data_IF_786581753349
#
_entry.id   IF_786581753349
#
_cell.length_a   1.000
_cell.length_b   1.000
_cell.length_c   1.000
_cell.angle_alpha   90.00
_cell.angle_beta   90.00
_cell.angle_gamma   90.00
#
_symmetry.space_group_name_H-M   'P 1'
#
loop_
_entity.id
_entity.type
_entity.pdbx_description
1 polymer ?
#
# COMPACT_ATOMS: atom_id res chain seq x y z
N UNK A 1 26.01 26.35 -6.55
CA UNK A 1 24.78 26.18 -5.98
C UNK A 1 23.85 25.77 -7.17
N UNK A 2 23.56 26.94 -8.39
CA UNK A 2 22.40 26.44 -9.29
C UNK A 2 22.96 25.96 -9.99
N UNK A 3 24.10 25.60 -10.74
CA UNK A 3 24.59 24.25 -11.43
C UNK A 3 24.38 23.26 -10.66
N UNK A 4 24.72 22.73 -9.63
CA UNK A 4 24.58 21.52 -8.86
C UNK A 4 23.36 20.72 -8.54
N UNK A 5 22.56 22.09 -8.33
CA UNK A 5 21.18 21.58 -8.31
C UNK A 5 20.74 21.01 -9.99
N UNK A 6 20.76 21.65 -11.20
CA UNK A 6 20.89 21.08 -12.13
C UNK A 6 21.32 19.84 -12.85
N UNK A 7 22.50 19.88 -11.91
CA UNK A 7 23.04 18.72 -12.62
C UNK A 7 22.49 17.06 -11.77
N UNK A 8 22.22 17.10 -10.71
CA UNK A 8 21.19 16.41 -9.66
C UNK A 8 20.34 16.22 -10.31
N UNK A 9 19.27 17.02 -10.06
CA UNK A 9 18.23 16.86 -11.09
C UNK A 9 18.49 16.08 -12.64
N UNK A 10 19.52 16.56 -13.54
CA UNK A 10 19.30 15.33 -14.74
C UNK A 10 20.07 14.15 -14.21
N UNK A 11 20.78 13.95 -13.60
CA UNK A 11 21.50 12.77 -12.83
C UNK A 11 20.42 11.69 -12.20
N UNK A 12 19.22 12.45 -11.43
CA UNK A 12 18.11 11.55 -11.31
C UNK A 12 17.12 11.51 -12.17
N UNK A 13 16.59 12.33 -12.93
CA UNK A 13 15.72 12.47 -14.18
C UNK A 13 16.77 10.85 -15.40
N UNK A 14 17.99 11.00 -15.41
CA UNK A 14 18.89 9.55 -15.77
C UNK A 14 17.91 8.91 -14.91
N UNK A 15 18.60 8.50 -13.70
CA UNK A 15 17.83 6.88 -13.08
C UNK A 15 16.29 6.65 -13.56
N UNK A 16 15.67 7.69 -13.54
CA UNK A 16 13.93 7.53 -13.46
C UNK A 16 13.68 7.24 -15.24
N UNK A 17 14.73 7.31 -15.82
CA UNK A 17 14.52 6.97 -17.26
C UNK A 17 14.61 5.58 -17.44
N UNK A 18 15.31 4.82 -16.06
CA UNK A 18 15.86 3.76 -16.86
C UNK A 18 14.49 2.54 -16.64
N UNK A 19 14.48 1.67 -18.08
CA UNK A 19 13.46 0.92 -17.67
C UNK A 19 12.94 0.35 -16.75
N UNK A 20 13.44 -0.48 -16.17
CA UNK A 20 12.72 -1.30 -14.47
C UNK A 20 12.54 0.00 -13.83
N UNK A 21 13.42 0.64 -13.55
CA UNK A 21 12.49 2.02 -12.60
C UNK A 21 11.34 2.76 -13.15
N UNK A 22 11.52 3.12 -14.33
CA UNK A 22 10.32 3.73 -15.32
C UNK A 22 9.05 3.34 -15.37
N UNK A 23 8.86 2.15 -15.01
CA UNK A 23 8.15 1.09 -15.22
C UNK A 23 7.16 0.54 -13.83
N UNK A 24 8.31 1.26 -12.87
CA UNK A 24 7.79 1.11 -11.00
C UNK A 24 7.02 2.43 -10.77
N UNK A 25 6.32 2.16 -9.79
CA UNK A 25 5.58 3.60 -8.89
C UNK A 25 6.77 4.27 -8.31
N UNK A 26 6.44 5.77 -7.74
CA UNK A 26 7.05 6.59 -7.54
C UNK A 26 7.75 5.63 -6.01
N UNK A 27 7.41 4.83 -5.22
CA UNK A 27 7.70 4.88 -4.00
C UNK A 27 8.39 3.15 -4.64
N UNK A 28 8.81 2.61 -5.31
CA UNK A 28 8.94 1.43 -5.68
C UNK A 28 10.69 1.96 -6.72
N UNK A 29 10.53 3.11 -7.15
CA UNK A 29 11.74 3.64 -7.80
C UNK A 29 12.45 4.39 -7.01
N UNK A 30 12.04 4.81 -5.80
CA UNK A 30 12.68 5.27 -4.33
C UNK A 30 13.74 3.95 -4.35
N UNK A 31 12.91 2.87 -3.68
CA UNK A 31 13.89 1.85 -3.39
C UNK A 31 14.66 1.32 -4.32
N UNK A 32 14.63 1.07 -5.46
CA UNK A 32 15.65 0.97 -6.48
C UNK A 32 16.45 1.81 -6.77
N UNK A 33 16.33 3.45 -6.51
CA UNK A 33 17.74 4.34 -6.75
C UNK A 33 18.45 4.07 -5.63
N UNK A 34 17.51 3.82 -4.30
CA UNK A 34 17.76 3.82 -2.80
C UNK A 34 19.37 2.56 -2.92
N UNK A 35 19.17 1.40 -3.35
CA UNK A 35 19.41 0.08 -3.49
C UNK A 35 20.81 0.61 -4.17
N UNK A 36 20.41 0.66 -5.95
CA UNK A 36 21.44 1.67 -6.70
C UNK A 36 22.78 2.16 -6.40
N UNK A 37 22.41 3.17 -5.32
CA UNK A 37 23.07 3.97 -4.76
C UNK A 37 23.99 3.60 -3.41
N UNK A 38 23.07 2.94 -2.56
CA UNK A 38 23.84 2.26 -1.54
C UNK A 38 25.12 0.98 -2.43
N UNK A 39 24.32 -0.15 -3.12
CA UNK A 39 25.41 -0.91 -3.97
C UNK A 39 26.62 -0.01 -4.59
N UNK A 40 26.28 0.78 -5.20
CA UNK A 40 27.51 1.50 -5.84
C UNK A 40 28.46 2.59 -5.01
N UNK A 41 27.73 2.59 -3.37
CA UNK A 41 28.29 3.89 -2.87
C UNK A 41 29.98 4.34 -3.30
N UNK A 42 30.79 3.42 -3.15
CA UNK A 42 32.27 3.39 -3.33
C UNK A 42 32.65 4.05 -4.54
N UNK A 43 32.11 3.52 -5.94
CA UNK A 43 32.20 3.94 -7.24
C UNK A 43 31.60 5.20 -7.10
N UNK A 44 30.52 5.81 -6.87
CA UNK A 44 29.83 6.93 -6.67
C UNK A 44 30.56 8.00 -6.33
N UNK A 45 31.17 7.73 -5.00
CA UNK A 45 31.90 9.42 -4.21
C UNK A 45 33.33 9.10 -5.24
N UNK A 46 34.24 8.11 -5.62
CA UNK A 46 35.35 8.32 -6.93
C UNK A 46 35.02 9.40 -7.81
N UNK A 47 33.51 8.87 -8.42
CA UNK A 47 33.01 9.37 -9.70
C UNK A 47 33.01 11.36 -9.26
N UNK A 48 32.07 11.42 -8.12
CA UNK A 48 31.59 12.84 -7.14
C UNK A 48 33.02 13.65 -6.70
N UNK A 49 33.94 12.89 -6.58
CA UNK A 49 35.15 13.81 -6.47
C UNK A 49 35.45 14.46 -7.31
N UNK A 50 35.12 14.43 -8.67
CA UNK A 50 35.60 15.00 -10.35
C UNK A 50 34.75 16.27 -10.12
N UNK A 51 35.44 17.96 -10.53
CA UNK A 51 34.50 18.52 -10.46
C UNK A 51 33.27 18.80 -11.47
N UNK A 52 33.64 18.11 -12.44
CA UNK A 52 33.51 17.50 -13.89
C UNK A 52 31.18 17.66 -13.74
N UNK A 53 31.45 16.52 -12.56
CA UNK A 53 30.58 15.63 -11.86
C UNK A 53 29.35 16.85 -10.94
N UNK A 54 30.33 17.37 -10.08
CA UNK A 54 29.60 18.33 -8.37
C UNK A 54 30.98 18.59 -8.16
N UNK A 55 30.69 20.24 -9.14
CA UNK A 55 31.96 21.32 -8.93
C UNK A 55 31.83 21.91 -6.73
N UNK A 56 30.68 21.74 -6.96
CA UNK A 56 30.70 22.58 -5.50
C UNK A 56 30.45 21.76 -3.70
N UNK A 57 30.45 20.34 -3.78
CA UNK A 57 30.33 19.71 -2.96
C UNK A 57 30.87 18.88 -2.63
N UNK A 58 30.95 18.58 -1.60
CA UNK A 58 31.71 17.06 -1.11
C UNK A 58 30.89 15.83 -1.58
N UNK A 59 31.39 14.34 -2.30
CA UNK A 59 30.86 13.23 -2.26
C UNK A 59 29.18 13.02 -1.23
N UNK A 60 29.55 13.08 -0.04
CA UNK A 60 28.98 12.89 0.77
C UNK A 60 27.70 13.53 0.95
N UNK A 61 27.95 15.25 0.63
CA UNK A 61 26.91 16.17 0.84
C UNK A 61 26.30 16.11 -0.57
N UNK A 62 26.28 15.67 -1.83
CA UNK A 62 25.74 15.40 -3.02
C UNK A 62 25.21 14.03 -2.99
N UNK A 63 25.29 13.06 -2.40
CA UNK A 63 24.45 12.06 -2.22
C UNK A 63 23.30 12.05 -1.08
N UNK A 64 23.90 13.16 -0.25
CA UNK A 64 22.68 13.50 0.87
C UNK A 64 21.40 14.29 -0.14
N UNK A 65 22.12 15.17 -0.80
CA UNK A 65 21.43 16.14 -1.64
C UNK A 65 21.06 15.39 -2.73
N UNK A 66 20.93 14.43 -3.23
CA UNK A 66 20.42 13.75 -4.39
C UNK A 66 18.96 12.48 -3.75
N UNK A 67 19.37 12.00 -2.41
CA UNK A 67 18.33 11.28 -2.13
C UNK A 67 17.38 12.41 -1.20
N UNK A 68 17.80 13.68 -0.61
CA UNK A 68 16.70 14.46 -0.20
C UNK A 68 15.50 15.03 -1.50
N UNK A 69 16.48 15.22 -2.63
CA UNK A 69 15.86 15.64 -4.10
C UNK A 69 14.98 14.70 -4.20
N UNK A 70 15.40 13.21 -4.28
CA UNK A 70 14.64 12.10 -4.72
C UNK A 70 13.55 11.81 -3.51
N UNK A 71 13.80 12.13 -2.75
CA UNK A 71 12.55 11.78 -1.48
C UNK A 71 11.51 12.83 -2.06
N UNK A 72 11.42 14.27 -2.03
CA UNK A 72 10.65 15.01 -2.55
C UNK A 72 9.88 14.70 -3.36
N UNK A 73 10.20 14.68 -4.27
CA UNK A 73 9.71 14.15 -5.90
C UNK A 73 8.65 12.71 -5.57
N UNK A 74 9.29 11.59 -5.03
CA UNK A 74 8.70 11.00 -4.55
C UNK A 74 7.66 11.02 -3.86
N UNK A 75 7.68 12.02 -2.71
CA UNK A 75 6.47 12.35 -1.79
C UNK A 75 5.23 13.30 -2.72
N UNK A 76 5.86 13.78 -3.32
CA UNK A 76 4.92 14.84 -4.19
C UNK A 76 3.69 14.32 -5.36
N UNK A 77 5.05 13.20 -5.79
CA UNK A 77 4.06 12.44 -7.19
C UNK A 77 2.52 11.34 -6.37
N UNK A 78 3.42 11.08 -4.85
CA UNK A 78 2.73 9.82 -4.06
C UNK A 78 1.32 10.26 -3.67
N UNK A 79 1.62 11.72 -3.07
CA UNK A 79 0.45 12.53 -1.77
C UNK A 79 -0.78 12.55 -3.83
N UNK A 80 0.12 13.34 -4.43
CA UNK A 80 -0.87 13.99 -5.77
C UNK A 80 -1.51 12.33 -5.92
N UNK A 81 -1.14 11.58 -6.38
CA UNK A 81 -1.49 10.22 -6.64
C UNK A 81 -3.28 9.66 -5.52
N UNK A 82 -2.54 9.24 -4.41
CA UNK A 82 -3.74 9.46 -3.60
C UNK A 82 -4.77 10.07 -2.78
N UNK A 83 -4.50 11.68 -3.28
CA UNK A 83 -5.27 12.72 -3.11
C UNK A 83 -6.35 12.29 -4.24
N UNK A 84 -6.03 12.55 -5.40
CA UNK A 84 -6.70 11.36 -6.71
C UNK A 84 -7.91 10.82 -6.05
N UNK A 85 -7.02 9.53 -5.80
CA UNK A 85 -7.80 8.62 -5.82
C UNK A 85 -9.16 9.31 -4.33
N UNK A 86 -8.70 9.59 -3.30
CA UNK A 86 -9.55 10.01 -2.21
C UNK A 86 -10.61 10.86 -2.61
N UNK A 87 -10.11 11.84 -3.24
CA UNK A 87 -11.74 12.88 -4.04
C UNK A 87 -12.15 12.46 -5.39
N UNK A 88 -11.93 11.49 -5.91
CA UNK A 88 -12.69 11.27 -7.33
C UNK A 88 -12.94 9.54 -7.17
N UNK A 89 -12.14 8.78 -6.28
CA UNK A 89 -12.57 7.22 -6.73
C UNK A 89 -13.17 6.41 -5.73
N UNK A 90 -13.49 6.99 -4.52
CA UNK A 90 -14.11 6.69 -3.26
C UNK A 90 -15.11 7.47 -2.67
N UNK A 91 -16.22 7.08 -2.59
CA UNK A 91 -17.98 7.49 -1.95
C UNK A 91 -17.62 7.08 -0.66
N UNK A 92 -17.39 8.06 -0.07
CA UNK A 92 -17.87 8.45 1.29
C UNK A 92 -18.82 7.98 2.03
N UNK A 93 -20.07 8.37 1.41
CA UNK A 93 -21.20 8.66 1.80
C UNK A 93 -21.62 6.97 2.49
N UNK A 94 -20.81 5.89 2.03
CA UNK A 94 -21.02 4.84 2.66
C UNK A 94 -20.54 4.48 3.65
N UNK A 95 -20.39 4.77 4.44
CA UNK A 95 -19.91 5.29 6.03
C UNK A 95 -20.96 5.52 6.18
N UNK A 96 -22.16 6.21 5.98
CA UNK A 96 -23.50 6.43 6.35
C UNK A 96 -24.38 4.89 6.63
N UNK A 97 -24.38 4.15 5.33
CA UNK A 97 -25.07 2.77 5.20
C UNK A 97 -23.92 1.75 6.40
N UNK A 98 -23.06 2.11 7.12
CA UNK A 98 -22.23 1.20 7.71
C UNK A 98 -23.02 1.50 9.24
N UNK A 99 -22.94 3.10 9.40
CA UNK A 99 -22.57 2.96 10.56
C UNK A 99 -24.06 3.36 11.06
N UNK A 100 -24.87 4.14 10.05
CA UNK A 100 -26.32 4.76 10.37
C UNK A 100 -25.73 6.03 10.86
N UNK A 101 -25.09 6.60 10.94
CA UNK A 101 -24.64 8.32 11.31
C UNK A 101 -24.74 9.17 10.50
N UNK A 102 -24.73 10.59 10.79
CA UNK A 102 -24.63 11.56 9.48
C UNK A 102 -23.27 11.80 9.43
N UNK A 103 -22.23 12.02 8.03
CA UNK A 103 -21.25 11.80 7.94
C UNK A 103 -20.94 12.87 7.00
N UNK A 104 -19.66 13.97 7.28
CA UNK A 104 -19.20 15.26 6.35
C UNK A 104 -18.29 14.44 5.80
N UNK A 105 -18.64 14.43 4.44
CA UNK A 105 -17.52 13.84 3.33
C UNK A 105 -16.76 14.45 3.17
N UNK A 106 -16.95 15.99 2.78
CA UNK A 106 -15.50 16.81 2.21
C UNK A 106 -14.21 16.98 3.99
N UNK A 107 -14.77 16.54 4.88
CA UNK A 107 -14.07 16.85 6.42
C UNK A 107 -12.94 15.13 6.63
N UNK A 108 -14.27 14.51 6.07
CA UNK A 108 -13.43 12.60 6.19
C UNK A 108 -12.17 13.05 5.14
N UNK A 109 -12.55 13.66 3.99
CA UNK A 109 -11.67 13.59 3.13
C UNK A 109 -10.39 14.55 3.34
N UNK A 110 -10.43 15.55 3.78
CA UNK A 110 -9.49 16.50 4.29
C UNK A 110 -8.75 15.68 5.63
N UNK A 111 -9.38 15.37 6.19
CA UNK A 111 -8.39 14.47 7.49
C UNK A 111 -7.99 12.94 6.76
N UNK A 112 -8.45 12.62 6.02
CA UNK A 112 -7.65 11.23 5.15
C UNK A 112 -6.36 11.82 4.43
N UNK A 113 -6.46 13.02 3.14
CA UNK A 113 -5.53 13.49 2.42
C UNK A 113 -4.60 13.87 3.90
N UNK A 114 -5.28 14.59 4.98
CA UNK A 114 -3.58 14.80 6.38
C UNK A 114 -3.08 13.84 6.55
N UNK A 115 -3.98 12.78 6.73
CA UNK A 115 -3.06 11.34 7.36
C UNK A 115 -2.45 10.65 6.19
N UNK A 116 -2.92 10.87 4.66
CA UNK A 116 -1.26 9.95 4.13
C UNK A 116 -0.65 11.25 3.76
N UNK A 117 -1.05 12.27 3.68
CA UNK A 117 0.40 13.15 3.81
C UNK A 117 1.49 12.73 4.85
N UNK A 118 0.93 12.80 5.97
CA UNK A 118 1.49 12.27 7.30
C UNK A 118 2.04 11.17 6.86
N UNK A 119 1.61 10.08 6.54
CA UNK A 119 2.14 8.81 6.57
C UNK A 119 2.88 8.25 4.92
N UNK A 120 2.78 9.49 4.48
CA UNK A 120 3.74 9.31 2.90
C UNK A 120 5.11 10.10 3.39
N UNK A 121 5.14 11.19 4.48
CA UNK A 121 6.43 11.77 4.47
C UNK A 121 7.08 10.60 5.01
N UNK A 122 6.65 9.89 6.07
CA UNK A 122 7.49 9.13 6.86
C UNK A 122 8.03 8.07 5.75
N UNK A 123 9.28 7.90 6.14
CA UNK A 123 10.27 7.01 5.32
C UNK A 123 10.13 5.06 5.38
N UNK A 124 9.63 4.98 6.54
CA UNK A 124 9.22 3.62 6.79
C UNK A 124 7.56 3.64 6.42
N UNK A 125 6.73 3.65 6.60
CA UNK A 125 5.39 3.89 6.52
C UNK A 125 5.20 4.00 4.95
N UNK A 126 5.89 5.32 4.28
CA UNK A 126 6.10 5.16 2.59
C UNK A 126 6.53 4.04 1.81
N UNK A 127 7.82 2.84 2.88
CA UNK A 127 7.66 1.71 1.92
C UNK A 127 6.96 0.79 1.98
N UNK A 128 6.09 1.02 2.54
CA UNK A 128 5.15 0.05 3.18
C UNK A 128 3.55 0.46 2.19
N UNK A 129 3.37 1.41 2.07
CA UNK A 129 2.85 1.86 0.75
C UNK A 129 2.97 1.92 -0.82
N UNK A 130 3.81 1.13 -0.88
CA UNK A 130 4.14 0.38 -2.41
C UNK A 130 2.71 -0.35 -2.93
N UNK A 131 2.33 -1.92 -1.86
CA UNK A 131 1.59 -2.69 -2.27
C UNK A 131 0.16 -1.63 -2.51
N UNK A 132 0.23 -1.21 -1.61
CA UNK A 132 -1.53 0.19 -1.59
C UNK A 132 -1.94 0.92 -2.73
N UNK A 133 0.01 1.44 -3.26
CA UNK A 133 -0.01 1.86 -4.55
C UNK A 133 -0.54 1.46 -5.76
N UNK A 134 0.09 -0.15 -5.73
CA UNK A 134 -0.06 -0.87 -6.77
C UNK A 134 -1.88 -1.42 -7.00
N UNK A 135 -2.24 -1.79 -5.90
CA UNK A 135 -3.76 -2.51 -5.83
C UNK A 135 -4.86 -1.41 -6.63
N UNK A 136 -4.28 -0.07 -5.57
CA UNK A 136 -5.29 0.86 -6.44
C UNK A 136 -4.75 1.43 -7.74
N UNK A 137 -3.70 1.72 -8.80
CA UNK A 137 -3.64 2.28 -9.25
C UNK A 137 -4.30 0.61 -10.89
N UNK A 138 -3.45 -0.10 -10.42
CA UNK A 138 -4.51 -1.16 -10.87
C UNK A 138 -5.90 -1.33 -11.03
N UNK A 139 -6.64 -0.78 -10.38
CA UNK A 139 -7.83 -1.24 -9.45
C UNK A 139 -8.23 -2.20 -9.79
N UNK A 140 -7.03 -3.22 -8.85
CA UNK A 140 -7.60 -4.27 -8.80
C UNK A 140 -8.61 -4.85 -7.97
N UNK A 141 -8.83 -3.72 -6.91
CA UNK A 141 -10.07 -4.50 -5.97
C UNK A 141 -11.41 -3.98 -6.94
N UNK A 142 -11.71 -3.15 -7.32
CA UNK A 142 -12.99 -3.36 -8.46
C UNK A 142 -13.07 -4.51 -9.42
N UNK A 143 -11.85 -4.85 -9.80
CA UNK A 143 -11.60 -6.07 -10.75
C UNK A 143 -12.50 -7.24 -9.40
N UNK A 144 -11.24 -7.81 -8.88
CA UNK A 144 -11.88 -8.68 -7.64
C UNK A 144 -13.25 -8.53 -6.73
N UNK A 145 -14.01 -7.53 -6.60
CA UNK A 145 -15.14 -7.25 -6.06
C UNK A 145 -16.17 -7.48 -6.75
N UNK A 146 -15.90 -6.81 -8.35
CA UNK A 146 -17.16 -7.07 -9.37
C UNK A 146 -17.22 -8.82 -9.27
N UNK A 147 -16.24 -9.98 -9.58
CA UNK A 147 -16.40 -10.89 -9.71
C UNK A 147 -16.87 -11.85 -8.38
N UNK A 148 -16.38 -11.06 -7.18
CA UNK A 148 -16.34 -11.94 -6.10
C UNK A 148 -18.12 -11.67 -5.57
N UNK A 149 -18.93 -10.24 -5.90
CA UNK A 149 -20.48 -10.20 -5.54
C UNK A 149 -21.07 -10.96 -7.34
N UNK A 150 -21.04 -11.51 -8.74
CA UNK A 150 -21.39 -11.65 -9.52
C UNK A 150 -21.21 -13.31 -9.01
N UNK A 151 -20.25 -13.99 -8.35
CA UNK A 151 -20.67 -15.07 -8.23
C UNK A 151 -21.11 -15.90 -6.69
N UNK A 152 -21.29 -15.17 -6.08
CA UNK A 152 -21.77 -15.15 -4.33
C UNK A 152 -21.49 -16.22 -3.76
N UNK A 153 -20.13 -16.82 -4.20
CA UNK A 153 -19.86 -17.73 -3.58
C UNK A 153 -19.33 -17.24 -1.70
N UNK A 154 -17.91 -18.37 -1.58
CA UNK A 154 -17.44 -18.30 -0.62
C UNK A 154 -17.12 -16.96 0.33
N UNK A 155 -16.05 -16.20 -1.10
CA UNK A 155 -15.80 -15.09 -0.26
C UNK A 155 -16.96 -14.21 -0.19
N UNK A 156 -18.12 -13.93 -0.85
CA UNK A 156 -19.20 -13.06 -1.02
C UNK A 156 -19.91 -13.53 0.50
N UNK A 157 -20.05 -14.37 0.81
CA UNK A 157 -21.04 -14.40 2.24
C UNK A 157 -19.77 -14.59 3.17
N UNK A 158 -18.72 -14.55 3.32
CA UNK A 158 -18.28 -13.68 4.35
C UNK A 158 -17.83 -12.49 4.48
N UNK A 159 -17.85 -11.57 3.47
CA UNK A 159 -17.96 -9.96 3.23
C UNK A 159 -19.08 -9.79 3.59
N UNK A 160 -20.57 -10.11 3.30
CA UNK A 160 -21.63 -9.43 3.20
C UNK A 160 -22.41 -10.08 4.82
N UNK A 161 -22.49 -12.01 4.33
CA UNK A 161 -23.17 -12.31 5.60
C UNK A 161 -22.54 -12.33 6.90
N UNK A 162 -21.40 -12.90 6.77
CA UNK A 162 -20.59 -12.96 8.30
C UNK A 162 -20.15 -12.01 9.11
N UNK A 163 -19.54 -10.79 8.04
CA UNK A 163 -19.07 -9.54 8.46
C UNK A 163 -20.21 -8.70 8.75
N UNK A 164 -21.27 -9.27 8.20
CA UNK A 164 -22.79 -8.32 8.64
C UNK A 164 -22.73 -6.59 7.43
N UNK A 165 -21.96 -6.86 6.43
CA UNK A 165 -22.24 -5.71 5.77
C UNK A 165 -22.90 -5.87 4.07
N UNK A 166 -24.24 -5.47 4.53
CA UNK A 166 -25.00 -5.50 3.94
C UNK A 166 -25.13 -4.52 2.65
N UNK A 167 -23.92 -3.97 1.79
CA UNK A 167 -23.43 -2.75 0.66
C UNK A 167 -23.93 -3.58 -0.98
N UNK A 168 -24.05 -2.73 -1.86
CA UNK A 168 -23.33 -3.21 -3.32
C UNK A 168 -22.46 -3.18 -3.71
N UNK A 169 -22.29 -3.66 -4.99
CA UNK A 169 -20.73 -3.73 -5.21
C UNK A 169 -19.75 -2.59 -5.29
N UNK A 170 -20.25 -1.62 -6.29
CA UNK A 170 -19.64 -0.54 -5.92
C UNK A 170 -18.86 0.22 -5.06
N UNK A 171 -19.98 0.05 -3.81
CA UNK A 171 -19.64 0.70 -2.17
C UNK A 171 -18.48 -0.20 -1.53
N UNK A 172 -18.63 -1.27 -1.74
CA UNK A 172 -17.95 -2.45 -1.12
C UNK A 172 -16.94 -2.09 -1.78
N UNK A 173 -16.52 -1.77 -3.00
CA UNK A 173 -14.73 -1.20 -3.90
C UNK A 173 -14.91 -0.34 -2.77
N UNK A 174 -15.58 1.08 -2.67
CA UNK A 174 -14.68 2.42 -1.72
C UNK A 174 -14.99 2.01 -0.15
N UNK A 175 -15.79 1.26 -0.02
CA UNK A 175 -15.61 0.71 1.66
C UNK A 175 -13.95 -0.08 1.63
N UNK A 176 -13.52 -0.84 0.40
CA UNK A 176 -11.91 -1.63 0.85
C UNK A 176 -10.76 -0.54 0.57
N UNK A 177 -11.34 0.52 -0.50
CA UNK A 177 -10.17 1.44 -0.68
C UNK A 177 -10.58 2.18 0.62
N UNK A 178 -11.33 2.44 1.35
CA UNK A 178 -10.74 3.13 2.81
C UNK A 178 -10.00 2.65 3.83
N UNK A 179 -10.44 1.17 3.46
CA UNK A 179 -9.85 0.09 4.91
C UNK A 179 -8.19 0.09 4.15
N UNK A 180 -8.22 -0.17 2.85
CA UNK A 180 -7.09 -0.76 2.00
C UNK A 180 -5.76 0.98 2.99
N UNK A 181 -6.58 1.93 2.41
CA UNK A 181 -5.28 3.27 2.62
C UNK A 181 -4.82 3.80 4.35
N UNK A 182 -5.58 2.71 5.14
CA UNK A 182 -5.71 3.31 6.66
C UNK A 182 -5.02 2.14 6.84
N UNK A 183 -4.91 0.86 6.20
CA UNK A 183 -3.94 -0.46 6.53
C UNK A 183 -2.90 -0.20 7.32
N UNK A 184 -1.88 0.54 6.35
CA UNK A 184 -0.55 1.16 7.00
C UNK A 184 -0.03 1.55 7.76
N UNK A 185 -0.64 2.29 8.56
CA UNK A 185 -1.04 3.09 9.51
C UNK A 185 -0.22 2.23 10.72
N UNK A 186 -0.46 1.15 10.53
CA UNK A 186 0.01 0.30 12.39
C UNK A 186 2.21 0.43 11.73
N UNK A 187 2.59 1.19 10.81
CA UNK A 187 4.29 1.08 10.29
C UNK A 187 4.10 2.58 10.43
N UNK A 188 3.28 3.60 10.52
CA UNK A 188 3.10 4.67 11.57
C UNK A 188 3.67 5.23 12.44
N UNK A 189 4.79 5.52 13.19
CA UNK A 189 5.46 5.46 14.45
C UNK A 189 4.33 6.46 14.99
N UNK A 190 3.70 6.22 16.43
CA UNK A 190 3.27 7.28 16.83
C UNK A 190 4.62 7.65 18.36
N UNK A 191 5.56 8.48 18.24
CA UNK A 191 5.78 9.38 19.47
C UNK A 191 7.28 7.63 20.16
N UNK A 192 7.88 7.55 19.23
CA UNK A 192 9.02 6.66 20.00
C UNK A 192 8.40 5.26 20.36
N UNK A 193 7.38 4.45 19.73
CA UNK A 193 6.46 3.86 20.01
C UNK A 193 7.40 2.11 18.64
N UNK A 194 7.04 1.00 19.51
CA UNK A 194 7.48 0.02 18.56
C UNK A 194 6.18 0.00 16.99
N UNK A 195 6.87 -0.17 15.85
CA UNK A 195 5.70 0.06 15.13
C UNK A 195 5.44 -1.49 14.41
N UNK A 196 4.70 -1.93 13.74
CA UNK A 196 4.19 -3.54 13.42
C UNK A 196 5.57 -4.07 12.50
N UNK A 197 6.52 -3.84 11.56
CA UNK A 197 7.65 -3.93 10.96
C UNK A 197 8.61 -4.77 11.85
N UNK A 198 8.85 -3.71 13.46
CA UNK A 198 9.87 -4.09 14.31
C UNK A 198 9.17 -4.86 15.13
N UNK A 199 7.90 -5.02 15.15
CA UNK A 199 7.53 -6.27 16.17
C UNK A 199 8.10 -7.56 16.24
N UNK A 200 7.96 -8.07 17.26
CA UNK A 200 8.80 -9.48 17.63
C UNK A 200 8.31 -10.82 17.68
N UNK A 201 6.38 -10.76 18.28
CA UNK A 201 5.19 -11.45 18.76
C UNK A 201 4.15 -11.57 17.72
N UNK A 202 3.73 -12.41 18.05
CA UNK A 202 2.37 -11.64 17.26
C UNK A 202 1.41 -11.32 18.58
N UNK A 203 1.81 -11.25 19.84
CA UNK A 203 0.96 -10.50 20.25
C UNK A 203 1.44 -8.80 20.85
N UNK A 204 2.62 -8.96 19.88
CA UNK A 204 3.12 -7.52 20.43
C UNK A 204 2.09 -7.25 18.71
N UNK A 205 2.08 -7.64 18.18
CA UNK A 205 1.56 -7.18 16.59
C UNK A 205 0.35 -6.52 16.59
N UNK A 206 -0.57 -8.12 17.51
CA UNK A 206 -1.68 -7.37 17.80
C UNK A 206 -2.45 -6.07 18.89
N UNK A 207 -1.21 -6.20 19.54
CA UNK A 207 -1.36 -4.96 19.93
C UNK A 207 -1.15 -3.16 19.62
N UNK A 208 0.15 -3.30 18.61
CA UNK A 208 0.05 -2.38 18.17
C UNK A 208 -0.79 -2.12 16.83
N UNK A 209 -1.22 -3.06 16.36
CA UNK A 209 -3.17 -2.84 15.81
C UNK A 209 -4.23 -2.42 16.51
N UNK A 210 -4.30 -3.02 17.55
CA UNK A 210 -5.50 -2.25 18.63
C UNK A 210 -5.36 -0.53 19.08
N UNK A 211 -3.92 -0.26 19.32
CA UNK A 211 -3.36 0.87 19.51
C UNK A 211 -3.42 1.86 18.53
N UNK A 212 -2.95 0.84 17.18
CA UNK A 212 -3.16 2.39 15.90
C UNK A 212 -4.58 2.38 15.40
N UNK A 213 -5.50 1.36 15.47
CA UNK A 213 -7.05 1.28 15.80
C UNK A 213 -7.58 2.44 16.48
N UNK A 214 -7.03 2.56 17.73
CA UNK A 214 -7.43 3.50 18.39
C UNK A 214 -7.03 5.08 18.24
N UNK A 215 -5.84 5.29 17.75
CA UNK A 215 -5.21 6.49 17.33
C UNK A 215 -6.05 6.76 16.08
N UNK A 216 -6.25 5.68 15.17
CA UNK A 216 -6.87 6.32 13.75
C UNK A 216 -8.30 7.05 14.15
N UNK A 217 -9.18 6.07 15.07
CA UNK A 217 -10.38 6.65 15.56
C UNK A 217 -10.07 8.08 16.37
N UNK A 218 -8.93 8.85 16.63
CA UNK A 218 -8.56 10.08 17.27
C UNK A 218 -8.73 11.12 16.27
N UNK A 219 -7.91 10.46 14.77
CA UNK A 219 -7.05 11.03 13.89
C UNK A 219 -8.18 11.51 12.93
N UNK A 220 -9.51 10.88 13.20
CA UNK A 220 -10.29 10.71 12.03
C UNK A 220 -11.80 9.82 12.31
N UNK A 221 -12.10 10.96 13.80
CA UNK A 221 -13.43 10.48 14.57
C UNK A 221 -14.56 9.61 13.51
N UNK A 222 -14.59 10.47 12.45
CA UNK A 222 -16.06 10.54 11.49
C UNK A 222 -16.10 8.67 11.21
N UNK A 223 -14.36 8.23 10.89
CA UNK A 223 -14.39 6.81 10.70
C UNK A 223 -14.40 6.04 12.59
N UNK A 224 -14.87 5.11 12.36
CA UNK A 224 -15.30 3.92 13.94
C UNK A 224 -14.23 3.46 14.16
N UNK A 225 -13.93 2.47 15.37
CA UNK A 225 -13.43 1.80 15.93
C UNK A 225 -13.33 0.52 14.62
N UNK A 226 -14.71 -0.11 14.43
CA UNK A 226 -14.85 -1.19 13.82
C UNK A 226 -13.66 -1.07 12.44
N UNK A 227 -14.08 0.11 11.69
CA UNK A 227 -13.60 0.10 10.64
C UNK A 227 -11.91 0.27 10.80
N UNK A 228 -11.44 1.30 11.39
CA UNK A 228 -9.49 1.30 11.80
C UNK A 228 -9.59 -0.05 12.24
N UNK A 229 -10.35 -0.91 12.69
CA UNK A 229 -9.52 -2.10 13.71
C UNK A 229 -9.77 -3.05 11.96
N UNK A 230 -10.05 -3.11 11.34
CA UNK A 230 -10.53 -4.14 10.23
C UNK A 230 -9.67 -3.36 9.24
N UNK A 231 -8.77 -1.97 9.08
CA UNK A 231 -7.99 -1.83 7.84
C UNK A 231 -6.27 -1.68 8.77
N UNK A 232 -6.11 -2.14 10.23
CA UNK A 232 -5.17 -2.01 10.74
C UNK A 232 -5.06 -3.64 10.97
N UNK A 233 -6.16 -4.96 11.14
CA UNK A 233 -5.38 -6.38 11.07
C UNK A 233 -5.99 -6.71 10.09
N UNK A 234 -6.08 -5.67 8.93
CA UNK A 234 -5.38 -6.68 7.34
C UNK A 234 -3.86 -6.91 7.50
N UNK A 235 -2.85 -6.74 8.02
CA UNK A 235 -1.81 -6.62 8.64
C UNK A 235 -1.18 -7.74 9.15
N UNK A 236 -2.78 -8.69 9.92
CA UNK A 236 -2.03 -9.79 10.54
C UNK A 236 -2.92 -11.16 9.72
N UNK A 237 -2.21 -12.11 10.37
CA UNK A 237 -2.88 -13.54 9.19
C UNK A 237 -4.15 -13.77 10.11
N UNK A 238 -4.90 -15.02 9.45
CA UNK A 238 -5.78 -15.25 9.92
C UNK A 238 -6.54 -15.72 11.16
N UNK A 239 -5.07 -16.48 11.79
CA UNK A 239 -5.57 -16.88 13.16
C UNK A 239 -5.14 -16.00 14.04
N UNK A 240 -5.18 -14.97 14.08
CA UNK A 240 -4.72 -13.79 15.00
C UNK A 240 -6.11 -12.43 14.95
N UNK A 241 -6.97 -12.54 14.39
CA UNK A 241 -8.18 -11.65 13.56
C UNK A 241 -9.64 -12.59 13.90
N UNK A 242 -10.41 -11.68 14.12
CA UNK A 242 -11.92 -11.95 14.42
C UNK A 242 -12.64 -12.79 13.52
N UNK A 243 -13.41 -13.53 13.48
CA UNK A 243 -13.91 -14.73 12.43
C UNK A 243 -14.76 -13.67 11.58
N UNK A 244 -15.58 -12.50 12.05
CA UNK A 244 -16.31 -11.69 11.58
C UNK A 244 -15.14 -10.52 10.76
N UNK A 245 -13.86 -10.17 10.80
CA UNK A 245 -13.01 -9.64 9.68
C UNK A 245 -12.90 -9.71 8.45
N UNK A 246 -13.83 -10.08 7.75
CA UNK A 246 -13.53 -10.83 6.39
C UNK A 246 -12.84 -9.85 5.37
N UNK A 247 -13.12 -8.84 5.89
CA UNK A 247 -12.51 -7.44 4.75
C UNK A 247 -10.61 -7.43 4.89
N UNK A 248 -10.51 -7.66 6.39
CA UNK A 248 -9.26 -7.95 6.72
C UNK A 248 -8.61 -8.99 6.08
N UNK A 249 -9.08 -10.41 6.20
CA UNK A 249 -8.50 -11.17 5.57
C UNK A 249 -8.54 -11.28 3.83
N UNK A 250 -8.92 -10.54 3.42
CA UNK A 250 -9.06 -10.35 2.36
C UNK A 250 -7.52 -9.19 1.41
N UNK A 251 -7.87 -8.33 2.32
CA UNK A 251 -6.87 -7.12 2.06
C UNK A 251 -5.48 -7.65 2.73
N UNK A 252 -5.54 -8.07 3.36
CA UNK A 252 -4.31 -9.66 4.02
C UNK A 252 -3.39 -9.82 2.91
N UNK A 253 -4.45 -10.90 1.87
CA UNK A 253 -4.04 -11.49 1.06
C UNK A 253 -3.63 -10.78 -0.05
N UNK A 254 -4.37 -9.72 -0.67
CA UNK A 254 -4.02 -8.22 -1.57
C UNK A 254 -2.64 -8.07 -1.28
N UNK A 255 -2.09 -7.55 0.04
CA UNK A 255 -1.38 -6.54 0.36
C UNK A 255 0.04 -7.64 0.16
N UNK A 256 -0.26 -8.72 0.55
CA UNK A 256 0.70 -9.81 0.70
C UNK A 256 1.25 -10.13 -0.99
N UNK A 257 0.25 -10.30 -1.91
CA UNK A 257 0.25 -10.50 -3.09
C UNK A 257 1.26 -8.86 -3.73
N UNK A 258 0.69 -8.18 -3.71
CA UNK A 258 1.42 -6.68 -4.37
C UNK A 258 2.42 -6.54 -3.46
N UNK A 259 2.81 -7.11 -2.62
CA UNK A 259 4.36 -6.79 -1.71
C UNK A 259 5.25 -7.06 -2.84
N UNK A 260 4.89 -8.39 -3.77
CA UNK A 260 5.62 -9.23 -4.53
C UNK A 260 5.60 -8.28 -6.09
N UNK A 261 4.65 -7.71 -6.22
CA UNK A 261 4.45 -7.46 -7.42
C UNK A 261 5.29 -6.37 -8.57
N UNK A 262 5.44 -7.10 -9.63
CA UNK A 262 6.36 -6.42 -10.68
C UNK A 262 5.53 -5.82 -11.36
N UNK A 263 5.50 -4.42 -12.13
CA UNK A 263 4.71 -4.24 -13.34
C UNK A 263 5.68 -4.44 -14.68
N UNK A 264 4.58 -5.05 -15.38
CA UNK A 264 5.37 -5.31 -16.53
C UNK A 264 5.75 -6.99 -16.86
N UNK A 265 5.72 -7.92 -16.31
CA UNK A 265 5.52 -9.08 -16.50
C UNK A 265 5.06 -9.80 -17.20
N UNK A 266 4.84 -9.95 -18.83
CA UNK A 266 3.77 -10.15 -19.19
C UNK A 266 3.95 -11.65 -19.44
N UNK A 267 2.82 -12.25 -19.30
CA UNK A 267 2.70 -14.18 -19.00
C UNK A 267 2.91 -14.58 -20.27
N UNK A 268 3.85 -15.82 -20.48
CA UNK A 268 4.30 -16.07 -21.98
C UNK A 268 3.24 -16.55 -22.33
N UNK A 269 3.16 -16.68 -23.39
CA UNK A 269 1.68 -17.52 -24.42
C UNK A 269 1.76 -18.93 -23.98
N UNK A 270 0.75 -19.61 -23.32
CA UNK A 270 0.04 -20.62 -22.82
C UNK A 270 0.12 -20.91 -21.16
N UNK A 271 1.32 -19.87 -20.81
CA UNK A 271 1.68 -19.28 -19.13
C UNK A 271 0.34 -19.11 -18.66
N UNK A 272 0.22 -19.73 -17.21
CA UNK A 272 -0.68 -18.89 -16.27
C UNK A 272 -0.59 -17.72 -15.71
N UNK A 273 -1.75 -16.75 -15.35
CA UNK A 273 -1.21 -15.72 -15.64
C UNK A 273 -0.16 -15.23 -14.19
N UNK A 274 0.40 -14.07 -13.85
CA UNK A 274 1.67 -13.92 -12.64
C UNK A 274 0.57 -14.00 -11.55
N UNK A 275 -0.40 -13.64 -11.29
CA UNK A 275 -1.99 -13.57 -10.34
C UNK A 275 -2.45 -14.91 -9.87
N UNK A 276 -2.60 -15.90 -11.27
CA UNK A 276 -3.30 -17.58 -11.12
C UNK A 276 -1.82 -18.04 -10.42
N UNK A 277 -0.48 -17.99 -10.80
CA UNK A 277 0.50 -18.35 -10.20
C UNK A 277 0.58 -18.31 -8.95
N UNK A 278 0.92 -16.97 -8.47
CA UNK A 278 0.89 -16.30 -7.02
C UNK A 278 -0.25 -17.44 -6.33
N UNK A 279 -1.40 -17.18 -6.78
CA UNK A 279 -2.18 -17.78 -5.62
C UNK A 279 -2.26 -19.41 -5.74
N UNK A 280 -1.98 -19.82 -6.77
CA UNK A 280 -1.61 -21.40 -7.04
C UNK A 280 -0.69 -21.72 -5.87
N UNK A 281 0.40 -20.97 -6.22
CA UNK A 281 1.25 -21.30 -4.61
C UNK A 281 0.49 -21.05 -2.66
N UNK A 282 0.03 -19.71 -2.96
CA UNK A 282 -0.63 -19.52 -1.90
C UNK A 282 -1.46 -20.26 -1.03
N UNK A 283 -2.16 -20.78 -2.09
CA UNK A 283 -3.07 -22.28 -1.87
C UNK A 283 -2.58 -23.26 -1.36
N UNK A 284 -1.56 -23.47 -1.28
CA UNK A 284 -0.51 -24.44 -0.89
C UNK A 284 0.26 -24.33 0.47
N UNK A 285 0.26 -23.22 0.51
CA UNK A 285 1.01 -22.93 1.82
C UNK A 285 0.20 -21.72 3.03
N UNK A 286 -1.22 -21.77 2.43
CA UNK A 286 -2.36 -20.83 3.06
C UNK A 286 -2.07 -20.88 4.87
N UNK A 287 -1.78 -22.05 5.25
CA UNK A 287 -1.77 -22.33 6.68
C UNK A 287 -0.55 -21.80 7.33
N UNK A 288 0.68 -21.76 6.82
CA UNK A 288 1.97 -21.25 7.15
C UNK A 288 1.65 -20.08 7.40
N UNK A 289 1.46 -19.44 6.00
CA UNK A 289 1.21 -17.62 5.97
C UNK A 289 0.24 -17.07 6.40
N UNK A 290 -0.78 -18.43 7.02
CA UNK A 290 -2.48 -17.51 8.01
C UNK A 290 -3.54 -16.64 6.95
N UNK A 291 -3.14 -17.35 5.69
CA UNK A 291 -4.02 -16.51 4.97
C UNK A 291 -5.21 -17.37 4.56
N UNK A 292 -6.50 -16.66 4.51
CA UNK A 292 -7.97 -17.74 4.28
C UNK A 292 -8.05 -18.40 3.12
N UNK A 293 -8.14 -20.15 3.20
CA UNK A 293 -7.85 -20.67 2.76
C UNK A 293 -9.15 -20.58 1.78
N UNK A 294 -10.36 -20.52 2.07
CA UNK A 294 -11.37 -20.13 1.49
C UNK A 294 -11.78 -19.03 0.36
N UNK A 295 -11.13 -17.93 0.72
CA UNK A 295 -10.37 -16.63 -0.01
C UNK A 295 -9.61 -17.03 -1.13
N UNK A 296 -8.27 -17.60 -0.67
CA UNK A 296 -7.50 -17.57 -2.07
C UNK A 296 -7.79 -18.84 -2.83
N UNK A 297 -8.93 -19.63 -2.34
CA UNK A 297 -9.11 -20.61 -3.06
C UNK A 297 -9.95 -19.82 -4.21
N UNK A 298 -10.77 -19.24 -3.85
CA UNK A 298 -11.54 -18.56 -4.81
C UNK A 298 -10.95 -17.40 -5.74
N UNK A 299 -9.98 -16.21 -5.03
CA UNK A 299 -8.86 -15.79 -6.00
C UNK A 299 -8.47 -16.67 -6.72
N UNK A 300 -7.86 -17.45 -6.76
CA UNK A 300 -7.34 -18.70 -7.09
C UNK A 300 -8.08 -19.36 -8.98
N UNK A 301 -9.22 -18.87 -8.32
CA UNK A 301 -10.46 -19.33 -9.44
C UNK A 301 -10.98 -18.01 -10.76
N UNK A 302 -10.55 -16.74 -9.92
CA UNK A 302 -11.22 -15.38 -10.96
C UNK A 302 -9.89 -15.16 -11.13
N UNK A 303 -8.51 -15.18 -10.99
CA UNK A 303 -7.31 -14.90 -11.38
C UNK A 303 -6.72 -14.34 -12.79
N UNK A 304 -7.73 -15.81 -13.55
CA UNK A 304 -7.51 -15.91 -15.09
C UNK A 304 -8.37 -14.51 -15.71
N UNK A 305 -9.46 -14.17 -14.74
CA UNK A 305 -10.67 -12.95 -14.98
C UNK A 305 -10.20 -11.80 -14.97
N UNK A 306 -9.32 -11.61 -13.88
CA UNK A 306 -9.01 -10.04 -13.48
C UNK A 306 -7.49 -9.60 -14.62
N UNK A 307 -8.30 -9.02 -15.75
CA UNK A 307 -7.73 -8.61 -16.60
C UNK A 307 -7.72 -6.82 -17.19
#
# INVERSE_FOLDING_TARGET
MAQTNQKVDQFLDHLLSLPPIKKDCPIGAEQQIITFIKTNLPKLEVSFTKPEFFPDLPPKETIAYILSTLQKRVVDQSINFFKRIITSEIDFSILRKVRKRPIDEDKIKEKMINLITEMISDPICRSQMKPVFYILEQKYINKVVDLLFERKAFTYNELVRVQKCYIEAPEYVSYLKILLLLSQFVNYPPENKKIFINASTNEEKVQICNNSAKTLVRKIPEIDIIECKLAVDSNLPENLIEIWQASSRLLFILLHRFNEYEPGLKAEKGAETPDKSWYGVARKIAKDFGYSKGIVDELYLIANEIR
#
